data_IF_359159689498
#
_entry.id   IF_359159689498
#
_cell.length_a   1.000
_cell.length_b   1.000
_cell.length_c   1.000
_cell.angle_alpha   90.00
_cell.angle_beta   90.00
_cell.angle_gamma   90.00
#
_symmetry.space_group_name_H-M   'P 1'
#
loop_
_entity.id
_entity.type
_entity.pdbx_description
1 polymer ?
#
# COMPACT_ATOMS: atom_id res chain seq x y z
N UNK A 1 7.86 36.06 -4.93
CA UNK A 1 7.02 36.98 -6.14
C UNK A 1 5.90 37.09 -5.54
N UNK A 2 4.94 37.76 -5.52
CA UNK A 2 3.54 38.69 -4.74
C UNK A 2 2.59 37.81 -5.60
N UNK A 3 1.73 37.71 -5.16
CA UNK A 3 0.34 37.26 -5.37
C UNK A 3 -0.26 38.06 -7.29
N UNK A 4 0.49 39.83 -7.07
CA UNK A 4 -0.14 40.13 -7.92
C UNK A 4 0.86 39.86 -9.44
N UNK A 5 2.29 40.26 -9.39
CA UNK A 5 2.82 39.00 -10.34
C UNK A 5 2.40 37.94 -11.55
N UNK A 6 1.68 37.04 -10.27
CA UNK A 6 1.25 35.54 -10.64
C UNK A 6 0.17 35.65 -11.64
N UNK A 7 -1.14 36.97 -10.98
CA UNK A 7 -1.91 37.41 -11.81
C UNK A 7 -1.89 37.91 -13.25
N UNK A 8 -0.85 38.81 -12.64
CA UNK A 8 -0.39 39.67 -14.34
C UNK A 8 -0.02 38.89 -15.61
N UNK A 9 0.63 37.69 -15.03
CA UNK A 9 1.35 37.01 -15.98
C UNK A 9 0.18 35.83 -16.11
N UNK A 10 -0.91 35.32 -15.81
CA UNK A 10 -2.07 34.44 -15.89
C UNK A 10 -2.91 35.44 -16.98
N UNK A 11 -3.00 36.85 -16.64
CA UNK A 11 -3.59 37.91 -17.86
C UNK A 11 -3.45 37.69 -18.94
N UNK A 12 -1.99 37.96 -19.28
CA UNK A 12 -0.78 37.94 -20.68
C UNK A 12 -1.08 36.88 -21.19
N UNK A 13 -1.42 35.39 -20.58
CA UNK A 13 -1.42 34.00 -21.08
C UNK A 13 -2.90 33.96 -21.46
N UNK A 14 -4.14 34.46 -21.14
CA UNK A 14 -5.29 34.09 -21.74
C UNK A 14 -5.44 35.78 -22.78
N UNK A 15 -4.98 36.38 -23.16
CA UNK A 15 -4.88 37.20 -24.16
C UNK A 15 -4.24 36.51 -25.29
N UNK A 16 -3.20 35.94 -25.09
CA UNK A 16 -2.39 35.64 -26.18
C UNK A 16 -3.13 33.99 -26.50
N UNK A 17 -3.64 33.58 -26.01
CA UNK A 17 -4.92 32.55 -26.17
C UNK A 17 -6.14 32.61 -26.43
N UNK A 18 -6.36 33.77 -26.57
CA UNK A 18 -7.53 34.21 -26.73
C UNK A 18 -7.57 34.46 -29.07
N UNK A 19 -6.61 34.96 -29.32
CA UNK A 19 -5.74 35.39 -30.20
C UNK A 19 -5.81 33.77 -31.19
N UNK A 20 -5.06 33.12 -30.75
CA UNK A 20 -4.80 31.58 -31.02
C UNK A 20 -5.40 30.74 -31.48
N UNK A 21 -6.50 30.69 -30.59
CA UNK A 21 -8.33 30.00 -30.80
C UNK A 21 -8.98 30.54 -31.74
N UNK A 22 -8.73 31.85 -32.08
CA UNK A 22 -9.68 32.42 -33.47
C UNK A 22 -8.93 31.96 -34.79
N UNK A 23 -7.33 31.33 -34.35
CA UNK A 23 -6.43 30.87 -35.50
C UNK A 23 -6.95 29.54 -35.37
N UNK A 24 -7.54 28.81 -34.73
CA UNK A 24 -7.72 27.15 -35.11
C UNK A 24 -9.25 27.00 -34.90
N UNK A 25 -10.23 28.21 -34.94
CA UNK A 25 -11.34 28.29 -35.14
C UNK A 25 -11.79 28.37 -36.63
N UNK A 26 -10.89 29.05 -37.59
CA UNK A 26 -11.23 29.40 -39.01
C UNK A 26 -10.97 28.37 -39.62
N UNK A 27 -10.41 27.15 -39.38
CA UNK A 27 -10.28 26.10 -40.85
C UNK A 27 -10.93 24.70 -40.01
N UNK A 28 -11.89 24.06 -40.22
CA UNK A 28 -12.82 23.36 -39.75
C UNK A 28 -12.06 21.95 -40.16
N UNK A 29 -10.75 22.26 -40.11
CA UNK A 29 -9.65 20.85 -40.30
C UNK A 29 -9.04 20.21 -39.36
N UNK A 30 -9.19 21.52 -37.69
CA UNK A 30 -8.06 21.46 -36.89
C UNK A 30 -8.33 20.54 -35.58
N UNK A 31 -9.38 20.21 -35.71
CA UNK A 31 -9.99 19.25 -34.46
C UNK A 31 -9.56 17.80 -34.69
N UNK A 32 -9.48 17.70 -35.90
CA UNK A 32 -9.22 16.46 -36.19
C UNK A 32 -7.65 16.08 -36.61
N UNK A 33 -7.22 17.07 -36.84
CA UNK A 33 -5.60 16.76 -36.92
C UNK A 33 -4.84 17.16 -35.06
N UNK A 34 -5.79 17.60 -34.81
CA UNK A 34 -4.95 17.29 -33.11
C UNK A 34 -5.68 15.85 -32.36
N UNK A 35 -6.38 15.35 -32.68
CA UNK A 35 -6.83 14.53 -32.37
C UNK A 35 -5.58 12.96 -32.91
N UNK A 36 -5.36 13.25 -34.35
CA UNK A 36 -4.24 12.84 -35.20
C UNK A 36 -3.36 12.20 -34.45
N UNK A 37 -2.45 13.52 -33.65
CA UNK A 37 -1.48 14.01 -33.34
C UNK A 37 -1.13 13.19 -31.98
N UNK A 38 -2.72 12.86 -31.17
CA UNK A 38 -2.75 12.33 -30.34
C UNK A 38 -2.43 10.73 -30.50
N UNK A 39 -2.80 9.94 -31.55
CA UNK A 39 -2.91 8.57 -31.41
C UNK A 39 -1.07 8.16 -31.90
N UNK A 40 -0.40 9.29 -31.57
CA UNK A 40 1.48 8.69 -31.31
C UNK A 40 1.13 8.22 -30.01
N UNK A 41 0.42 8.44 -29.20
CA UNK A 41 0.74 7.75 -27.62
C UNK A 41 -0.28 6.18 -27.76
N UNK A 42 0.59 5.56 -27.00
CA UNK A 42 -0.32 4.22 -26.98
C UNK A 42 -0.96 4.02 -25.37
N UNK A 43 -1.00 5.22 -24.95
CA UNK A 43 -2.04 5.36 -23.32
C UNK A 43 -3.19 6.20 -23.95
N UNK A 44 -4.04 6.43 -23.35
CA UNK A 44 -5.49 7.39 -23.26
C UNK A 44 -4.61 8.96 -23.24
N UNK A 45 -5.20 9.66 -24.06
CA UNK A 45 -4.25 10.93 -23.95
C UNK A 45 -5.36 11.82 -23.96
N UNK A 46 -5.72 12.96 -23.57
CA UNK A 46 -6.40 14.23 -24.08
C UNK A 46 -5.36 15.67 -24.10
N UNK A 47 -5.72 16.65 -25.28
CA UNK A 47 -5.04 17.70 -25.16
C UNK A 47 -6.01 19.18 -24.34
N UNK A 48 -4.87 19.70 -23.21
CA UNK A 48 -6.00 20.26 -22.31
C UNK A 48 -5.18 21.94 -22.57
N UNK A 49 -6.10 22.65 -22.43
CA UNK A 49 -5.75 24.08 -22.46
C UNK A 49 -5.36 24.72 -21.32
N UNK A 50 -4.57 26.01 -20.92
CA UNK A 50 -4.47 26.26 -19.87
C UNK A 50 -5.95 26.78 -19.22
N UNK A 51 -6.82 26.77 -19.52
CA UNK A 51 -8.43 27.17 -18.65
C UNK A 51 -9.05 25.69 -18.38
N UNK A 52 -8.61 24.84 -18.50
CA UNK A 52 -8.59 23.28 -18.31
C UNK A 52 -9.29 22.81 -19.25
N UNK A 53 -9.87 23.37 -20.38
CA UNK A 53 -11.00 22.64 -21.33
C UNK A 53 -10.06 21.70 -22.30
N UNK A 54 -11.14 20.60 -22.68
CA UNK A 54 -10.11 19.42 -23.56
C UNK A 54 -10.63 19.66 -24.56
N UNK A 55 -9.08 19.83 -26.03
CA UNK A 55 -9.56 20.07 -27.06
C UNK A 55 -9.52 19.17 -28.27
N UNK A 56 -8.81 18.24 -27.56
CA UNK A 56 -8.81 16.94 -28.42
C UNK A 56 -8.49 15.59 -27.72
N UNK A 57 -9.26 14.40 -28.16
CA UNK A 57 -8.75 12.73 -27.08
C UNK A 57 -7.96 11.91 -28.50
N UNK A 58 -7.20 10.91 -27.99
CA UNK A 58 -7.23 9.78 -28.81
C UNK A 58 -8.40 9.07 -28.44
N UNK A 59 -8.15 7.65 -29.75
CA UNK A 59 -8.92 6.36 -29.81
C UNK A 59 -8.98 5.65 -28.40
N UNK A 60 -7.71 5.78 -27.62
CA UNK A 60 -7.41 5.19 -26.13
C UNK A 60 -8.07 5.67 -25.39
N UNK A 61 -8.47 7.09 -25.07
CA UNK A 61 -9.39 7.70 -24.02
C UNK A 61 -10.44 7.38 -24.58
N UNK A 62 -10.72 7.12 -25.57
CA UNK A 62 -12.34 7.56 -25.91
C UNK A 62 -12.89 5.77 -25.57
N UNK A 63 -11.94 4.67 -25.67
CA UNK A 63 -11.98 3.27 -25.25
C UNK A 63 -12.31 3.03 -23.74
N UNK A 64 -11.44 4.47 -22.91
CA UNK A 64 -11.19 3.94 -21.60
C UNK A 64 -12.30 4.74 -20.98
N UNK A 65 -12.25 6.11 -21.13
CA UNK A 65 -13.15 7.00 -20.62
C UNK A 65 -14.80 7.16 -21.38
N UNK A 66 -14.94 6.85 -22.51
CA UNK A 66 -15.71 7.60 -23.44
C UNK A 66 -15.45 8.16 -24.17
N UNK A 67 -16.66 8.59 -25.83
CA UNK A 67 -16.72 9.78 -26.02
C UNK A 67 -16.83 11.05 -25.76
N UNK A 68 -16.52 12.21 -25.99
CA UNK A 68 -16.39 13.46 -25.28
C UNK A 68 -16.72 14.27 -26.37
N UNK A 69 -18.34 15.06 -26.14
CA UNK A 69 -18.67 16.05 -27.25
C UNK A 69 -18.06 17.34 -26.97
N UNK A 70 -16.75 17.60 -27.59
CA UNK A 70 -15.61 18.87 -27.60
C UNK A 70 -16.53 20.31 -28.09
N UNK A 71 -17.75 19.80 -28.53
CA UNK A 71 -18.51 21.58 -29.06
C UNK A 71 -18.94 22.23 -27.32
N UNK A 72 -18.96 21.24 -26.47
CA UNK A 72 -19.60 21.61 -25.16
C UNK A 72 -18.96 21.99 -24.87
N UNK A 73 -17.18 22.11 -25.21
CA UNK A 73 -16.09 22.37 -24.19
C UNK A 73 -15.53 21.98 -22.84
N UNK A 74 -15.80 20.43 -22.99
CA UNK A 74 -15.42 20.07 -21.46
C UNK A 74 -14.54 20.14 -20.82
N UNK A 75 -14.52 20.47 -19.07
CA UNK A 75 -13.28 20.38 -18.38
C UNK A 75 -12.58 19.26 -17.86
N UNK A 76 -11.51 18.98 -18.05
CA UNK A 76 -10.98 18.12 -17.63
C UNK A 76 -11.21 17.45 -15.68
N UNK A 77 -11.41 18.47 -15.04
CA UNK A 77 -11.78 18.10 -13.83
C UNK A 77 -13.09 18.09 -13.72
N UNK A 78 -14.18 18.44 -14.51
CA UNK A 78 -15.61 17.77 -14.85
C UNK A 78 -15.64 16.41 -15.36
N UNK A 79 -14.89 15.78 -16.09
CA UNK A 79 -15.06 14.39 -16.79
C UNK A 79 -14.64 13.57 -16.21
N UNK A 80 -13.28 14.15 -15.13
CA UNK A 80 -12.55 13.48 -14.63
C UNK A 80 -12.80 12.71 -13.32
N UNK A 81 -13.56 13.93 -12.67
CA UNK A 81 -13.44 13.42 -10.90
C UNK A 81 -14.97 14.36 -10.65
N UNK A 82 -15.96 14.70 -11.82
CA UNK A 82 -17.12 15.25 -11.66
C UNK A 82 -16.90 16.72 -10.50
N UNK A 83 -16.23 16.95 -10.82
CA UNK A 83 -15.96 18.38 -10.13
C UNK A 83 -16.61 19.60 -10.61
N UNK A 84 -17.20 20.84 -10.19
CA UNK A 84 -17.29 21.94 -10.84
C UNK A 84 -16.45 22.65 -10.74
N UNK A 85 -14.97 22.28 -10.24
CA UNK A 85 -14.39 23.37 -9.84
C UNK A 85 -13.16 22.43 -10.12
N UNK A 86 -11.27 23.75 -10.23
CA UNK A 86 -10.14 22.67 -10.37
C UNK A 86 -9.93 22.18 -9.61
N UNK A 87 -8.99 21.18 -10.27
CA UNK A 87 -8.65 19.82 -8.91
C UNK A 87 -8.29 20.57 -7.37
N UNK A 88 -7.38 21.26 -7.46
CA UNK A 88 -6.65 22.19 -6.61
C UNK A 88 -7.64 23.20 -5.39
N UNK A 89 -8.58 23.38 -5.99
CA UNK A 89 -9.86 24.05 -5.97
C UNK A 89 -10.80 23.22 -4.83
N UNK A 90 -10.59 21.95 -5.24
CA UNK A 90 -11.62 20.60 -4.45
C UNK A 90 -11.24 20.00 -3.29
N UNK A 91 -9.61 20.25 -3.62
CA UNK A 91 -8.47 20.19 -2.08
C UNK A 91 -7.55 18.98 -2.73
N UNK A 92 -7.79 18.35 -4.03
CA UNK A 92 -6.44 17.93 -4.24
C UNK A 92 -5.40 18.31 -5.32
N UNK A 93 -4.55 17.51 -5.33
CA UNK A 93 -3.50 17.73 -6.17
C UNK A 93 -3.56 17.74 -7.89
N UNK A 94 -3.83 19.63 -8.56
CA UNK A 94 -4.03 19.37 -9.65
C UNK A 94 -2.48 19.60 -10.63
N UNK A 95 -2.27 18.22 -11.55
CA UNK A 95 -1.10 18.28 -12.25
C UNK A 95 -0.70 19.23 -13.42
N UNK A 96 -2.34 20.26 -14.11
CA UNK A 96 -2.32 20.88 -14.43
C UNK A 96 -1.82 22.60 -13.50
N UNK A 97 -2.67 22.60 -13.01
CA UNK A 97 -1.73 23.93 -12.14
C UNK A 97 -0.16 23.80 -11.78
N UNK A 98 0.17 22.61 -11.11
CA UNK A 98 1.48 22.39 -11.21
C UNK A 98 2.16 22.89 -12.04
N UNK A 99 2.00 22.25 -13.69
CA UNK A 99 2.87 22.46 -14.87
C UNK A 99 2.19 23.97 -15.27
N UNK A 100 1.45 24.41 -15.02
CA UNK A 100 1.44 26.07 -15.39
C UNK A 100 2.56 26.97 -14.49
N UNK A 101 2.54 26.50 -13.31
CA UNK A 101 3.86 27.12 -12.35
C UNK A 101 4.89 27.21 -12.48
N UNK A 102 5.19 25.95 -12.64
CA UNK A 102 6.75 25.06 -13.28
C UNK A 102 7.50 25.02 -14.01
N UNK A 103 6.51 25.16 -15.52
CA UNK A 103 6.72 24.91 -16.97
C UNK A 103 7.26 23.72 -17.44
N UNK A 104 7.28 23.27 -16.45
CA UNK A 104 7.92 21.73 -16.75
C UNK A 104 6.37 20.25 -16.51
N UNK A 105 7.22 18.89 -16.67
CA UNK A 105 6.36 18.06 -17.09
C UNK A 105 6.07 17.99 -15.32
N UNK A 106 4.91 17.88 -15.29
CA UNK A 106 4.28 17.30 -13.84
C UNK A 106 3.61 15.97 -13.85
N UNK A 107 3.76 15.39 -12.55
CA UNK A 107 2.98 13.68 -12.70
C UNK A 107 2.18 13.95 -11.26
N UNK A 108 0.75 13.43 -11.22
CA UNK A 108 0.11 13.01 -9.83
C UNK A 108 -0.66 11.95 -10.04
N UNK A 109 -0.79 10.77 -9.41
CA UNK A 109 -1.53 9.92 -9.07
C UNK A 109 -3.32 10.66 -8.50
N UNK A 110 -4.16 10.40 -9.60
CA UNK A 110 -5.26 10.60 -9.35
C UNK A 110 -6.54 9.42 -9.26
N UNK A 111 -7.58 9.67 -8.83
CA UNK A 111 -8.54 9.04 -8.79
C UNK A 111 -10.08 9.54 -9.43
N UNK A 112 -9.75 8.78 -10.99
CA UNK A 112 -10.65 9.48 -12.09
C UNK A 112 -12.30 8.33 -11.54
N UNK A 113 -13.20 9.25 -12.36
CA UNK A 113 -14.43 8.41 -12.39
C UNK A 113 -14.87 8.08 -13.76
N UNK A 114 -14.53 6.38 -14.04
CA UNK A 114 -14.57 6.19 -15.56
C UNK A 114 -16.20 5.59 -15.46
N UNK A 115 -16.57 4.66 -16.95
CA UNK A 115 -17.73 3.93 -16.95
C UNK A 115 -17.53 2.95 -16.49
N UNK A 116 -16.46 2.22 -15.87
CA UNK A 116 -16.07 0.75 -14.55
C UNK A 116 -16.13 1.55 -13.32
N UNK A 117 -16.30 2.68 -12.79
CA UNK A 117 -16.38 3.27 -11.78
C UNK A 117 -15.04 4.22 -11.33
N UNK A 118 -14.73 4.24 -10.12
CA UNK A 118 -13.31 4.83 -9.90
C UNK A 118 -12.35 4.27 -9.53
N UNK A 119 -11.23 4.60 -10.71
CA UNK A 119 -10.24 4.18 -10.97
C UNK A 119 -8.93 4.94 -10.31
N UNK A 120 -7.45 4.33 -10.13
CA UNK A 120 -6.34 5.03 -9.73
C UNK A 120 -5.85 5.28 -11.09
N UNK A 121 -5.70 6.61 -11.40
CA UNK A 121 -4.45 6.98 -12.51
C UNK A 121 -3.46 7.58 -12.32
N UNK A 122 -2.60 7.63 -13.14
CA UNK A 122 -1.52 8.12 -13.11
C UNK A 122 -1.81 8.90 -14.32
N UNK A 123 -1.33 9.93 -14.29
CA UNK A 123 -1.64 11.63 -14.86
C UNK A 123 -0.37 11.98 -14.75
N UNK A 124 -0.06 12.48 -15.94
CA UNK A 124 1.38 12.80 -16.75
C UNK A 124 1.27 14.26 -17.49
N UNK A 125 1.41 15.11 -17.17
CA UNK A 125 0.86 16.52 -18.00
C UNK A 125 2.03 17.27 -18.39
N UNK A 126 2.32 17.44 -19.84
CA UNK A 126 3.37 17.78 -20.33
C UNK A 126 2.69 19.08 -20.97
N UNK A 127 3.61 20.07 -21.00
CA UNK A 127 3.35 21.37 -21.28
C UNK A 127 4.13 21.23 -22.81
N UNK A 128 3.28 21.73 -23.43
CA UNK A 128 3.66 22.49 -25.06
C UNK A 128 4.00 23.75 -25.36
N UNK A 129 5.39 24.17 -25.94
CA UNK A 129 5.12 25.48 -26.14
C UNK A 129 5.83 25.80 -27.65
N UNK A 130 5.36 26.81 -27.94
CA UNK A 130 5.82 26.96 -29.34
C UNK A 130 7.69 27.46 -29.29
N UNK A 131 7.81 27.76 -31.07
CA UNK A 131 9.22 28.18 -31.59
C UNK A 131 9.35 29.62 -30.71
N UNK A 132 8.94 30.49 -29.92
CA UNK A 132 9.13 31.52 -29.09
C UNK A 132 9.21 30.98 -27.51
N UNK A 133 8.93 29.89 -26.87
CA UNK A 133 8.86 29.21 -26.17
C UNK A 133 7.11 29.97 -25.03
N UNK A 134 6.59 30.21 -25.77
CA UNK A 134 5.05 30.27 -25.53
C UNK A 134 4.97 29.31 -25.07
N UNK A 135 3.86 29.18 -23.86
CA UNK A 135 2.75 27.90 -23.38
C UNK A 135 1.55 27.89 -24.29
N UNK A 136 1.57 26.91 -25.33
CA UNK A 136 0.31 26.86 -25.86
C UNK A 136 -0.55 25.68 -25.50
N UNK A 137 -0.12 24.70 -25.05
CA UNK A 137 -1.06 23.63 -24.73
C UNK A 137 -0.86 22.45 -23.60
N UNK A 138 -1.59 21.64 -23.07
CA UNK A 138 -1.24 20.42 -22.52
C UNK A 138 -1.34 19.51 -23.02
N UNK A 139 -0.34 18.20 -22.97
CA UNK A 139 -0.79 16.86 -23.24
C UNK A 139 -0.80 16.17 -21.91
N UNK A 140 -2.06 15.46 -21.84
CA UNK A 140 -2.44 14.86 -20.36
C UNK A 140 -2.14 13.63 -20.64
N UNK A 141 -1.46 12.72 -20.30
CA UNK A 141 -1.35 11.27 -20.64
C UNK A 141 -2.25 10.39 -19.11
N UNK A 142 -3.00 9.28 -19.68
CA UNK A 142 -4.08 8.57 -18.31
C UNK A 142 -3.31 7.53 -18.38
N UNK A 143 -2.88 7.23 -17.50
CA UNK A 143 -2.28 5.42 -17.48
C UNK A 143 -3.26 4.79 -16.17
N UNK A 144 -3.78 4.09 -16.54
CA UNK A 144 -4.48 3.35 -15.53
C UNK A 144 -3.86 2.27 -14.86
N UNK A 145 -4.12 2.52 -13.17
CA UNK A 145 -3.09 1.81 -12.13
C UNK A 145 -3.66 0.37 -11.97
N UNK A 146 -3.79 -0.25 -12.66
CA UNK A 146 -4.57 -1.61 -12.47
C UNK A 146 -4.29 -2.44 -11.27
N UNK A 147 -3.47 -2.03 -10.32
CA UNK A 147 -2.54 -2.32 -8.76
C UNK A 147 -3.30 -1.79 -7.89
N UNK A 148 -4.49 -1.01 -7.94
CA UNK A 148 -5.63 -0.57 -6.70
C UNK A 148 -6.73 -0.16 -7.78
N UNK A 149 -7.59 -0.47 -6.76
CA UNK A 149 -9.42 -0.23 -7.10
C UNK A 149 -9.95 0.92 -5.82
N UNK A 150 -10.87 1.40 -6.26
CA UNK A 150 -11.50 1.84 -5.42
C UNK A 150 -12.99 1.04 -4.89
N UNK A 151 -13.41 0.36 -5.75
CA UNK A 151 -13.82 -0.77 -5.93
C UNK A 151 -13.76 -2.04 -5.33
N UNK A 152 -14.53 -3.15 -5.11
CA UNK A 152 -14.42 -4.38 -5.00
C UNK A 152 -13.94 -5.38 -6.07
N UNK A 153 -12.38 -5.51 -6.39
CA UNK A 153 -11.97 -6.09 -7.07
C UNK A 153 -10.87 -7.06 -6.74
N UNK A 154 -10.69 -8.38 -6.68
CA UNK A 154 -9.72 -9.73 -6.32
C UNK A 154 -8.84 -9.36 -6.50
N UNK A 155 -7.92 -9.26 -5.54
CA UNK A 155 -6.31 -9.37 -5.65
C UNK A 155 -5.69 -7.55 -5.65
N UNK A 156 -6.57 -6.98 -6.11
CA UNK A 156 -6.01 -5.80 -5.95
C UNK A 156 -6.12 -4.54 -4.31
N UNK A 157 -5.32 -4.03 -4.48
CA UNK A 157 -5.09 -3.01 -3.23
C UNK A 157 -5.90 -2.03 -3.00
N UNK A 158 -6.58 -2.00 -1.84
CA UNK A 158 -7.96 -0.78 -1.68
C UNK A 158 -7.84 -0.22 -0.90
N UNK A 159 -7.84 1.71 -1.13
CA UNK A 159 -7.44 2.93 -0.82
C UNK A 159 -7.82 3.97 -1.01
N UNK A 160 -8.18 5.03 -0.70
CA UNK A 160 -8.25 6.60 -0.75
C UNK A 160 -7.76 7.68 -0.10
N UNK A 161 -7.21 7.10 0.79
CA UNK A 161 -6.70 8.03 1.69
C UNK A 161 -5.30 8.40 1.03
N UNK A 162 -4.90 9.84 1.77
CA UNK A 162 -3.27 10.53 0.98
C UNK A 162 -2.83 9.55 1.44
N UNK A 163 -2.55 8.87 2.39
CA UNK A 163 -1.31 8.34 3.19
C UNK A 163 -1.07 6.70 1.77
N UNK A 164 -2.66 6.08 1.67
CA UNK A 164 -2.23 4.67 0.60
C UNK A 164 -2.00 5.74 -0.90
N UNK A 165 -2.43 6.71 -0.80
CA UNK A 165 -2.22 7.23 -2.50
C UNK A 165 -0.52 7.48 -2.85
N UNK A 166 0.23 8.20 -1.71
CA UNK A 166 1.47 8.41 -2.17
C UNK A 166 2.36 7.07 -1.71
N UNK A 167 2.04 6.36 -1.24
CA UNK A 167 2.40 4.85 -1.18
C UNK A 167 2.28 4.10 -2.79
N UNK A 168 1.47 4.36 -3.48
CA UNK A 168 1.01 3.82 -4.59
C UNK A 168 1.95 5.05 -5.43
N UNK A 169 2.24 6.12 -5.48
CA UNK A 169 2.64 6.90 -6.74
C UNK A 169 3.85 6.65 -6.22
N UNK A 170 4.68 5.83 -4.98
CA UNK A 170 6.28 5.44 -4.93
C UNK A 170 6.42 4.02 -5.63
N UNK A 171 4.93 2.99 -5.68
CA UNK A 171 5.14 1.78 -6.30
C UNK A 171 4.88 2.28 -7.44
N UNK A 172 4.35 2.69 -8.08
CA UNK A 172 4.25 3.14 -9.43
C UNK A 172 5.43 3.53 -10.40
N UNK A 173 6.54 4.77 -9.30
CA UNK A 173 8.00 5.12 -9.91
C UNK A 173 8.57 3.96 -9.97
N UNK A 174 8.73 3.46 -8.70
CA UNK A 174 9.75 2.40 -8.75
C UNK A 174 9.19 1.29 -9.67
N UNK A 175 8.04 0.73 -9.77
CA UNK A 175 7.95 -0.35 -10.72
C UNK A 175 8.63 -0.68 -11.82
N UNK A 176 9.11 0.48 -12.65
CA UNK A 176 9.53 0.90 -13.86
C UNK A 176 11.27 0.82 -13.85
N UNK A 177 11.92 0.56 -12.83
CA UNK A 177 12.92 -0.05 -12.34
C UNK A 177 13.41 -1.21 -12.12
N UNK A 178 14.30 -1.42 -12.65
CA UNK A 178 15.09 -2.85 -11.93
C UNK A 178 15.55 -2.92 -10.59
N UNK A 179 15.72 -1.67 -10.16
CA UNK A 179 16.64 -1.92 -8.68
C UNK A 179 15.72 -2.85 -7.68
N UNK A 180 16.66 -3.23 -6.72
CA UNK A 180 16.02 -3.32 -5.87
C UNK A 180 15.38 -2.72 -4.61
N UNK A 181 13.58 -3.55 -4.03
CA UNK A 181 13.22 -2.83 -3.22
C UNK A 181 12.84 -3.48 -1.81
N UNK A 182 12.94 -2.76 -1.07
CA UNK A 182 12.49 -3.06 0.05
C UNK A 182 11.35 -2.47 0.89
N UNK A 183 10.12 -3.20 1.26
CA UNK A 183 8.86 -3.30 1.39
C UNK A 183 9.08 -3.26 3.14
N UNK A 184 8.52 -2.00 3.77
CA UNK A 184 8.54 -1.85 5.27
C UNK A 184 7.29 -1.77 5.59
N UNK A 185 6.51 -2.29 6.63
CA UNK A 185 5.55 -2.17 6.98
C UNK A 185 5.20 -2.84 8.42
N UNK A 186 4.30 -3.23 9.36
CA UNK A 186 3.94 -3.50 10.09
C UNK A 186 3.18 -4.86 9.45
N UNK A 187 2.71 -6.47 10.18
CA UNK A 187 2.26 -7.72 9.97
C UNK A 187 1.35 -7.17 9.85
N UNK A 188 0.30 -7.57 8.66
CA UNK A 188 -1.04 -7.36 8.11
C UNK A 188 -1.10 -6.31 7.34
N UNK A 189 -0.31 -5.02 6.63
CA UNK A 189 -0.45 -3.93 5.93
C UNK A 189 -0.75 -4.27 4.62
N UNK A 190 -0.61 -5.46 3.98
CA UNK A 190 -0.59 -6.32 2.76
C UNK A 190 0.91 -5.93 1.82
N UNK A 191 1.84 -6.48 2.39
CA UNK A 191 3.70 -6.58 1.57
C UNK A 191 3.59 -6.94 0.28
N UNK A 192 2.69 -8.27 0.94
CA UNK A 192 2.40 -9.21 -0.58
C UNK A 192 1.78 -8.32 -1.68
N UNK A 193 0.61 -7.77 -1.43
CA UNK A 193 0.09 -7.31 -2.78
C UNK A 193 1.04 -6.60 -3.04
N UNK A 194 1.28 -5.56 -2.26
CA UNK A 194 2.39 -4.23 -2.91
C UNK A 194 3.77 -4.76 -3.63
N UNK A 195 3.91 -5.84 -3.02
CA UNK A 195 5.27 -6.52 -4.40
C UNK A 195 4.68 -7.05 -5.38
N UNK A 196 3.75 -7.84 -5.81
CA UNK A 196 2.47 -7.84 -6.77
C UNK A 196 2.28 -6.35 -7.69
N UNK A 197 1.93 -5.36 -7.10
CA UNK A 197 1.85 -4.07 -7.41
C UNK A 197 2.94 -3.79 -8.55
N UNK A 198 4.25 -3.72 -7.89
CA UNK A 198 5.64 -3.60 -8.04
C UNK A 198 5.39 -4.27 -9.18
N UNK A 199 5.91 -5.78 -8.77
CA UNK A 199 5.92 -6.71 -10.40
C UNK A 199 4.98 -6.36 -11.72
N UNK A 200 3.91 -6.14 -11.61
CA UNK A 200 3.28 -5.78 -12.22
C UNK A 200 3.43 -4.55 -13.27
N UNK A 201 3.73 -3.52 -12.64
CA UNK A 201 4.39 -2.35 -13.15
C UNK A 201 5.72 -2.38 -13.25
N UNK A 202 6.40 -3.40 -13.47
CA UNK A 202 7.33 -3.46 -14.29
C UNK A 202 7.68 -3.80 -15.48
N UNK A 203 9.05 -4.37 -16.01
CA UNK A 203 9.06 -4.24 -17.68
C UNK A 203 9.13 -6.38 -17.39
N UNK A 204 9.04 -6.38 -16.47
CA UNK A 204 8.93 -7.93 -16.17
C UNK A 204 7.70 -8.49 -15.76
N UNK A 205 6.65 -7.79 -16.05
CA UNK A 205 5.41 -7.91 -15.42
C UNK A 205 4.97 -9.51 -16.06
N UNK A 206 5.28 -9.73 -17.61
CA UNK A 206 4.99 -10.94 -18.46
C UNK A 206 5.85 -12.05 -18.14
N UNK A 207 6.81 -12.21 -16.68
CA UNK A 207 7.33 -13.30 -16.32
C UNK A 207 6.62 -13.68 -14.98
N UNK A 208 7.63 -14.91 -14.65
CA UNK A 208 7.29 -15.19 -13.10
C UNK A 208 7.60 -14.19 -11.91
N UNK A 209 6.75 -13.76 -11.27
CA UNK A 209 6.82 -13.75 -9.53
C UNK A 209 6.73 -14.84 -8.94
N UNK A 210 7.85 -15.32 -7.82
CA UNK A 210 8.52 -16.26 -7.25
C UNK A 210 8.78 -15.74 -5.98
N UNK A 211 7.71 -16.45 -5.12
CA UNK A 211 7.47 -16.12 -3.68
C UNK A 211 8.39 -16.98 -2.95
N UNK A 212 9.09 -16.50 -1.73
CA UNK A 212 9.88 -17.32 -0.84
C UNK A 212 9.43 -16.88 0.45
N UNK A 213 8.50 -17.45 1.22
CA UNK A 213 8.20 -17.41 2.90
C UNK A 213 9.63 -17.21 3.73
N UNK A 214 10.47 -16.55 4.53
CA UNK A 214 11.64 -16.48 5.24
C UNK A 214 11.20 -17.56 6.53
N UNK A 215 10.42 -17.20 7.04
CA UNK A 215 9.93 -17.28 8.42
C UNK A 215 9.91 -18.76 8.52
N UNK A 216 10.32 -19.41 9.64
CA UNK A 216 10.29 -20.79 9.78
C UNK A 216 10.92 -21.76 9.52
N UNK A 217 11.72 -21.01 8.56
CA UNK A 217 12.92 -22.24 7.42
C UNK A 217 14.33 -22.46 8.49
N UNK A 218 14.74 -24.03 8.44
CA UNK A 218 15.77 -24.32 8.79
C UNK A 218 16.60 -23.66 7.54
N UNK A 219 18.26 -23.93 8.09
CA UNK A 219 18.91 -23.05 7.42
C UNK A 219 19.33 -24.31 6.05
N UNK A 220 18.56 -25.23 6.07
CA UNK A 220 19.02 -26.34 4.92
C UNK A 220 17.79 -26.46 3.96
N UNK A 221 16.77 -25.79 4.64
CA UNK A 221 15.48 -26.37 3.77
C UNK A 221 15.78 -24.92 3.29
N UNK A 222 16.13 -23.69 3.91
CA UNK A 222 16.05 -22.24 2.89
C UNK A 222 17.10 -22.44 1.63
N UNK A 223 18.10 -23.21 2.25
CA UNK A 223 19.26 -23.30 0.98
C UNK A 223 18.64 -24.21 -0.01
N UNK A 224 18.16 -25.33 0.29
CA UNK A 224 16.92 -25.98 -0.38
C UNK A 224 16.02 -25.77 -1.69
N UNK A 225 15.26 -24.64 -1.04
CA UNK A 225 13.98 -24.13 -1.63
C UNK A 225 14.86 -22.68 -2.42
N UNK A 226 15.98 -21.89 -2.09
CA UNK A 226 15.88 -21.10 -2.95
C UNK A 226 16.93 -21.47 -3.72
N UNK A 227 18.08 -22.32 -3.71
CA UNK A 227 19.10 -22.41 -4.71
C UNK A 227 18.57 -23.72 -5.40
N UNK A 228 17.88 -24.61 -5.03
CA UNK A 228 17.17 -25.77 -4.88
C UNK A 228 18.42 -26.99 -5.15
N UNK A 229 18.65 -28.16 -4.92
CA UNK A 229 19.27 -29.33 -4.88
C UNK A 229 19.49 -30.48 -5.79
N UNK A 230 20.44 -31.07 -6.11
CA UNK A 230 20.78 -32.87 -7.15
C UNK A 230 20.59 -33.48 -6.16
N UNK A 231 19.85 -34.88 -6.56
CA UNK A 231 19.86 -36.10 -6.39
C UNK A 231 20.72 -36.21 -5.18
N UNK A 232 20.86 -36.83 -3.91
CA UNK A 232 21.82 -37.74 -2.94
C UNK A 232 22.80 -36.04 -2.09
N UNK A 233 22.49 -34.88 -2.37
CA UNK A 233 22.82 -33.64 -1.89
C UNK A 233 22.67 -34.08 -0.40
N UNK A 234 21.64 -34.58 0.42
CA UNK A 234 21.38 -34.60 1.76
C UNK A 234 20.35 -35.90 1.86
N UNK A 235 20.50 -36.14 2.68
CA UNK A 235 19.44 -37.29 3.54
C UNK A 235 18.14 -36.98 3.18
N UNK A 236 17.30 -37.50 2.09
CA UNK A 236 15.97 -37.56 1.81
C UNK A 236 16.04 -36.80 0.08
N UNK A 237 17.01 -36.65 0.05
CA UNK A 237 16.96 -36.04 -1.48
C UNK A 237 17.34 -37.02 -2.38
N UNK A 238 15.69 -37.53 -2.44
CA UNK A 238 15.69 -38.72 -3.67
C UNK A 238 15.60 -38.38 -5.41
N UNK A 239 15.11 -36.72 -5.71
CA UNK A 239 15.48 -36.22 -6.76
C UNK A 239 16.36 -35.04 -7.17
N UNK A 240 16.36 -34.73 -8.51
CA UNK A 240 16.94 -33.20 -8.45
C UNK A 240 15.64 -32.32 -8.04
N UNK A 241 15.76 -31.06 -7.41
CA UNK A 241 15.14 -30.04 -6.90
C UNK A 241 15.23 -29.19 -7.81
N UNK A 242 15.26 -28.25 -8.95
CA UNK A 242 15.14 -26.55 -9.55
C UNK A 242 15.23 -25.56 -7.93
N UNK A 243 15.74 -24.29 -7.70
CA UNK A 243 15.31 -24.22 -6.72
C UNK A 243 14.76 -22.81 -7.37
N UNK A 244 13.61 -21.97 -6.64
CA UNK A 244 13.28 -20.43 -6.53
C UNK A 244 13.69 -19.85 -7.24
N UNK A 245 15.44 -19.74 -7.46
CA UNK A 245 16.03 -18.24 -8.18
C UNK A 245 16.33 -18.79 -9.79
N UNK A 246 16.41 -20.15 -9.77
CA UNK A 246 16.04 -20.81 -11.32
C UNK A 246 14.57 -20.41 -11.68
N UNK A 247 13.82 -20.58 -11.06
CA UNK A 247 12.43 -20.28 -11.46
C UNK A 247 11.92 -19.00 -11.84
N UNK A 248 12.75 -18.18 -10.55
CA UNK A 248 12.61 -16.36 -11.27
C UNK A 248 13.76 -16.09 -12.42
N UNK A 249 13.51 -16.69 -12.72
CA UNK A 249 15.10 -16.33 -14.08
C UNK A 249 14.46 -15.11 -15.11
N UNK A 250 14.65 -14.17 -15.45
CA UNK A 250 13.92 -13.32 -16.29
C UNK A 250 12.66 -12.34 -15.57
N UNK A 251 12.34 -13.03 -14.42
CA UNK A 251 10.91 -12.41 -13.51
C UNK A 251 11.79 -11.55 -12.39
N UNK A 252 11.34 -11.94 -11.49
CA UNK A 252 11.02 -11.19 -10.21
C UNK A 252 11.04 -12.51 -8.93
N UNK A 253 12.09 -12.20 -8.04
CA UNK A 253 12.13 -13.12 -6.71
C UNK A 253 11.60 -11.61 -5.67
N UNK A 254 10.76 -12.30 -4.81
CA UNK A 254 10.09 -12.02 -3.93
C UNK A 254 10.26 -12.47 -2.57
N UNK A 255 11.31 -12.35 -1.26
CA UNK A 255 11.72 -12.63 -0.42
C UNK A 255 10.56 -12.03 1.13
N UNK A 256 9.62 -12.58 1.32
CA UNK A 256 8.84 -12.04 2.34
C UNK A 256 9.43 -12.44 3.81
N UNK A 257 9.56 -11.72 4.92
CA UNK A 257 10.04 -11.32 6.28
C UNK A 257 11.89 -11.95 5.93
N UNK A 258 11.87 -11.12 4.93
CA UNK A 258 13.55 -10.97 5.03
C UNK A 258 14.79 -11.17 5.96
N UNK A 259 14.05 -10.33 7.06
CA UNK A 259 14.71 -10.27 8.77
C UNK A 259 15.06 -11.63 9.02
N UNK A 260 14.13 -12.79 8.71
CA UNK A 260 14.25 -14.17 9.30
C UNK A 260 15.61 -15.29 8.27
N UNK A 261 15.97 -14.37 7.57
CA UNK A 261 17.10 -15.36 6.86
C UNK A 261 18.15 -15.55 7.37
N UNK A 262 18.65 -16.70 7.75
CA UNK A 262 19.91 -17.18 8.82
C UNK A 262 20.79 -16.91 8.33
N UNK A 263 21.77 -16.29 9.36
CA UNK A 263 23.35 -15.62 9.21
C UNK A 263 24.15 -16.43 8.02
N UNK A 264 24.08 -17.47 8.07
CA UNK A 264 24.91 -18.71 6.75
C UNK A 264 23.98 -18.46 5.44
N UNK A 265 22.83 -17.83 5.52
CA UNK A 265 22.48 -17.87 4.18
C UNK A 265 22.34 -16.44 4.10
N UNK A 266 22.45 -15.59 4.83
CA UNK A 266 22.84 -14.21 4.27
C UNK A 266 23.83 -14.11 3.22
N UNK A 267 25.29 -14.85 3.35
CA UNK A 267 26.13 -14.98 2.86
C UNK A 267 26.23 -15.28 1.40
N UNK A 268 25.03 -16.54 1.23
CA UNK A 268 25.20 -16.52 -0.30
C UNK A 268 24.06 -15.90 -0.52
N UNK A 269 23.11 -15.18 -0.46
CA UNK A 269 22.38 -14.89 -0.62
C UNK A 269 23.12 -13.30 -1.83
N UNK A 270 24.24 -12.36 -0.30
CA UNK A 270 24.55 -11.27 -1.07
C UNK A 270 25.75 -11.73 -2.41
N UNK A 271 26.37 -13.24 -2.19
CA UNK A 271 27.08 -13.64 -3.38
C UNK A 271 26.16 -13.57 -4.31
N UNK A 272 25.02 -13.77 -4.32
CA UNK A 272 23.93 -14.52 -5.63
C UNK A 272 23.71 -12.87 -6.30
N UNK A 273 23.78 -12.04 -5.26
CA UNK A 273 23.05 -10.59 -5.72
C UNK A 273 24.22 -9.72 -5.93
N UNK A 274 25.66 -10.35 -6.18
CA UNK A 274 26.56 -9.34 -6.20
C UNK A 274 27.18 -10.11 -7.72
N UNK A 275 27.17 -11.33 -7.78
CA UNK A 275 27.41 -12.30 -8.98
C UNK A 275 26.58 -12.45 -9.96
N UNK A 276 24.92 -12.59 -10.36
CA UNK A 276 23.85 -13.61 -10.38
C UNK A 276 24.05 -14.73 -10.63
N UNK A 277 25.24 -15.51 -9.94
CA UNK A 277 25.64 -17.16 -9.65
C UNK A 277 25.08 -17.43 -8.32
N UNK A 278 25.20 -18.69 -8.51
CA UNK A 278 24.30 -19.68 -7.62
C UNK A 278 24.70 -21.21 -7.60
N UNK A 279 25.52 -22.26 -6.94
CA UNK A 279 25.29 -23.62 -7.13
C UNK A 279 24.20 -23.98 -6.52
N UNK A 280 23.44 -25.47 -6.85
CA UNK A 280 22.81 -26.07 -6.02
C UNK A 280 23.23 -26.87 -5.05
N UNK A 281 22.51 -27.48 -4.11
CA UNK A 281 23.13 -28.09 -2.94
C UNK A 281 23.46 -29.24 -3.88
N UNK A 282 24.91 -29.88 -2.73
CA UNK A 282 25.05 -30.92 -3.38
C UNK A 282 26.03 -30.56 -5.19
N UNK A 283 26.03 -29.98 -5.59
CA UNK A 283 26.62 -29.50 -7.27
C UNK A 283 28.03 -28.84 -7.20
N UNK A 284 28.61 -28.70 -8.06
CA UNK A 284 29.68 -27.91 -8.43
C UNK A 284 29.52 -27.25 -9.47
N UNK A 285 28.41 -27.56 -10.30
CA UNK A 285 28.25 -26.92 -11.17
C UNK A 285 27.27 -25.32 -11.21
N UNK A 286 28.10 -24.04 -11.90
CA UNK A 286 27.96 -23.01 -11.48
C UNK A 286 26.63 -22.39 -12.49
N UNK A 287 25.25 -22.00 -11.92
CA UNK A 287 24.57 -21.47 -12.67
C UNK A 287 24.23 -19.82 -12.72
N UNK A 288 24.04 -19.28 -13.81
CA UNK A 288 23.35 -18.39 -13.47
C UNK A 288 21.78 -17.70 -13.44
N UNK A 289 21.74 -17.00 -12.83
CA UNK A 289 19.69 -16.27 -12.95
C UNK A 289 20.19 -14.45 -12.83
N UNK A 290 19.01 -14.11 -13.27
CA UNK A 290 18.96 -12.78 -13.67
C UNK A 290 17.65 -12.56 -13.21
N UNK A 291 16.94 -11.90 -12.16
CA UNK A 291 15.84 -11.63 -11.82
C UNK A 291 16.06 -10.25 -11.19
N UNK A 292 14.99 -9.53 -10.90
CA UNK A 292 14.55 -8.59 -9.74
C UNK A 292 14.56 -8.61 -8.36
N UNK A 293 14.79 -8.50 -7.13
CA UNK A 293 14.55 -8.42 -6.17
C UNK A 293 13.85 -7.57 -5.61
N UNK A 294 12.40 -7.91 -5.08
CA UNK A 294 11.58 -7.52 -3.75
C UNK A 294 11.46 -8.18 -2.63
N UNK A 295 12.58 -7.25 -1.51
CA UNK A 295 12.15 -7.80 -0.10
C UNK A 295 10.92 -7.34 0.72
N UNK A 296 10.72 -8.17 2.27
CA UNK A 296 9.39 -7.34 2.78
C UNK A 296 10.25 -7.76 3.92
N UNK A 297 9.83 -7.23 4.99
CA UNK A 297 9.95 -6.74 6.53
C UNK A 297 9.16 -6.56 7.25
N UNK A 298 8.60 -7.06 8.76
CA UNK A 298 7.95 -6.05 9.54
C UNK A 298 8.90 -5.49 10.24
N UNK A 299 10.21 -6.46 10.55
CA UNK A 299 11.26 -5.56 11.94
C UNK A 299 12.51 -4.70 10.89
N UNK A 300 12.66 -3.57 12.02
CA UNK A 300 14.02 -2.80 11.24
C UNK A 300 15.28 -3.44 11.54
N UNK A 301 15.44 -3.57 9.78
CA UNK A 301 16.63 -4.25 9.65
C UNK A 301 18.22 -3.40 9.79
N UNK A 302 18.16 -1.83 9.97
CA UNK A 302 18.81 -1.47 10.21
C UNK A 302 19.74 -1.61 11.66
N UNK A 303 18.58 -1.76 12.96
CA UNK A 303 18.81 -1.81 14.12
C UNK A 303 19.23 -3.70 14.39
N UNK A 304 18.78 -3.96 12.98
CA UNK A 304 19.56 -5.95 13.74
C UNK A 304 20.73 -6.15 13.03
N UNK A 305 21.33 -5.08 12.12
CA UNK A 305 22.49 -4.81 11.95
C UNK A 305 23.38 -4.54 13.03
N UNK A 306 22.99 -3.12 13.57
CA UNK A 306 23.77 -3.06 14.72
C UNK A 306 23.63 -3.97 16.10
N UNK A 307 22.59 -5.00 16.08
CA UNK A 307 22.81 -6.01 16.92
C UNK A 307 23.44 -7.31 16.57
N UNK A 308 24.06 -7.50 15.37
CA UNK A 308 24.64 -8.29 14.63
C UNK A 308 24.11 -9.19 13.76
N UNK A 309 22.59 -9.40 14.62
CA UNK A 309 21.44 -10.36 13.64
C UNK A 309 20.81 -10.52 12.05
N UNK A 310 21.69 -9.47 11.33
CA UNK A 310 21.36 -8.96 10.12
C UNK A 310 23.03 -8.45 9.43
N UNK A 311 23.82 -8.80 8.53
CA UNK A 311 24.91 -8.56 7.67
C UNK A 311 24.58 -6.84 6.92
N UNK A 312 25.70 -5.79 7.34
CA UNK A 312 25.87 -4.88 7.04
C UNK A 312 25.77 -4.85 5.65
N UNK A 313 26.79 -5.50 5.18
CA UNK A 313 26.95 -5.61 3.47
C UNK A 313 25.78 -6.55 2.75
N UNK A 314 25.16 -7.53 3.44
CA UNK A 314 23.60 -7.40 2.38
C UNK A 314 22.47 -6.62 2.88
N UNK A 315 22.34 -5.83 3.98
CA UNK A 315 21.36 -4.86 4.46
C UNK A 315 21.44 -3.52 3.05
N UNK A 316 22.80 -2.99 2.57
CA UNK A 316 22.87 -2.28 1.92
C UNK A 316 22.64 -2.78 0.53
N UNK A 317 23.05 -3.50 -0.03
CA UNK A 317 22.81 -4.37 -1.24
C UNK A 317 21.30 -5.05 -1.27
N UNK A 318 20.09 -5.25 -0.76
CA UNK A 318 18.81 -5.13 -0.63
C UNK A 318 18.13 -3.84 -0.19
N UNK A 319 18.70 -2.94 0.42
CA UNK A 319 17.69 -2.01 0.79
C UNK A 319 18.27 -0.59 -0.10
N UNK A 320 18.06 -0.73 -1.07
CA UNK A 320 18.19 0.34 -2.33
C UNK A 320 17.27 0.83 -2.82
N UNK A 321 15.93 0.47 -2.64
CA UNK A 321 14.68 1.58 -2.37
C UNK A 321 13.72 1.23 -1.37
N UNK A 322 13.43 2.07 -0.27
CA UNK A 322 13.03 1.53 0.47
C UNK A 322 11.19 2.11 0.51
N UNK A 323 10.72 1.10 0.53
CA UNK A 323 8.94 1.69 0.57
C UNK A 323 8.25 1.55 1.69
N UNK A 324 8.22 2.42 2.77
CA UNK A 324 6.74 2.13 3.50
C UNK A 324 5.52 2.13 3.31
N UNK A 325 4.89 0.98 4.07
CA UNK A 325 3.59 0.50 3.25
C UNK A 325 3.27 1.26 5.14
N UNK A 326 1.83 1.86 4.86
CA UNK A 326 0.92 2.52 5.99
C UNK A 326 0.27 1.44 6.78
N UNK A 327 0.54 1.85 8.12
CA UNK A 327 -0.70 1.04 8.79
C UNK A 327 -2.16 1.29 9.10
N UNK A 328 -2.85 0.69 9.41
CA UNK A 328 -3.56 0.78 9.04
C UNK A 328 -5.06 1.60 9.92
N UNK A 329 -4.12 2.27 10.73
CA UNK A 329 -4.09 3.33 12.07
C UNK A 329 -3.81 4.61 10.75
N UNK A 330 -2.95 4.96 10.03
CA UNK A 330 -2.81 5.91 8.94
C UNK A 330 -3.49 5.71 8.27
N UNK A 331 -4.42 4.86 7.93
CA UNK A 331 -5.09 5.17 6.67
C UNK A 331 -6.72 4.72 7.53
N UNK A 332 -7.14 5.60 8.17
CA UNK A 332 -8.42 5.17 9.10
C UNK A 332 -9.91 5.09 7.91
N UNK A 333 -9.27 6.11 7.16
CA UNK A 333 -10.69 6.27 6.39
C UNK A 333 -10.79 5.74 5.04
N UNK A 334 -10.02 4.69 4.76
CA UNK A 334 -9.73 3.42 3.90
C UNK A 334 -10.55 2.19 4.41
N UNK A 335 -11.14 2.09 5.54
CA UNK A 335 -11.69 0.98 6.60
C UNK A 335 -12.94 0.78 6.02
N UNK A 336 -13.71 1.54 5.36
CA UNK A 336 -15.26 1.23 5.25
C UNK A 336 -15.00 0.26 3.84
N UNK A 337 -13.97 1.07 2.89
CA UNK A 337 -13.83 0.48 1.55
C UNK A 337 -13.28 -1.33 2.32
N UNK A 338 -12.11 -1.13 3.05
CA UNK A 338 -11.68 -2.44 2.69
C UNK A 338 -12.40 -3.45 3.43
N UNK A 339 -13.44 -3.37 4.68
CA UNK A 339 -13.99 -3.95 5.16
C UNK A 339 -15.34 -4.32 3.81
N UNK A 340 -16.36 -4.05 3.06
CA UNK A 340 -16.57 -3.94 2.20
C UNK A 340 -16.35 -4.97 1.43
N UNK A 341 -15.24 -5.01 0.51
CA UNK A 341 -14.85 -5.82 -0.13
C UNK A 341 -14.01 -7.27 0.81
N UNK A 342 -13.71 -7.00 1.83
CA UNK A 342 -13.26 -8.56 2.61
C UNK A 342 -14.39 -9.14 2.78
N UNK A 343 -15.66 -8.23 3.14
CA UNK A 343 -16.82 -9.15 3.62
C UNK A 343 -17.39 -9.88 2.39
N UNK A 344 -17.01 -9.16 1.44
CA UNK A 344 -17.24 -10.14 -0.42
C UNK A 344 -16.27 -11.35 -0.04
N UNK A 345 -15.20 -11.11 -0.32
CA UNK A 345 -14.13 -12.19 -0.60
C UNK A 345 -14.46 -13.22 0.24
N UNK A 346 -14.97 -13.05 1.68
CA UNK A 346 -15.03 -14.00 3.07
C UNK A 346 -16.29 -14.78 2.43
N UNK A 347 -17.49 -14.07 2.01
CA UNK A 347 -18.66 -14.76 1.54
C UNK A 347 -19.27 -14.61 0.30
N UNK A 348 -18.71 -14.51 -1.36
CA UNK A 348 -18.91 -13.99 -2.72
C UNK A 348 -20.63 -14.23 -2.45
N UNK A 349 -20.82 -15.48 -2.19
CA UNK A 349 -22.61 -15.74 -2.98
C UNK A 349 -23.51 -15.17 -1.56
N UNK A 350 -22.77 -14.45 -0.75
CA UNK A 350 -24.07 -13.45 -0.04
C UNK A 350 -23.97 -12.07 0.28
N UNK A 351 -24.72 -11.35 0.03
CA UNK A 351 -25.18 -9.68 0.14
C UNK A 351 -25.09 -9.40 1.55
N UNK A 352 -24.02 -9.27 1.90
CA UNK A 352 -23.65 -8.77 3.46
C UNK A 352 -24.18 -7.32 3.83
N UNK A 353 -24.84 -6.55 4.59
CA UNK A 353 -25.24 -5.21 5.18
C UNK A 353 -24.40 -4.99 6.37
N UNK A 354 -23.41 -4.27 6.23
CA UNK A 354 -22.90 -3.22 7.44
C UNK A 354 -23.92 -2.08 8.13
N UNK A 355 -24.04 -2.07 9.43
CA UNK A 355 -25.06 -0.75 9.64
C UNK A 355 -23.70 0.28 9.97
N UNK A 356 -24.46 1.29 10.47
CA UNK A 356 -23.86 2.78 9.93
C UNK A 356 -22.90 2.45 11.38
N UNK A 357 -23.45 2.40 12.67
CA UNK A 357 -23.22 2.20 13.79
C UNK A 357 -22.12 0.67 14.01
N UNK A 358 -22.44 0.02 13.19
CA UNK A 358 -21.01 -1.33 13.19
C UNK A 358 -20.32 -0.76 12.41
N UNK A 359 -20.13 0.38 11.39
CA UNK A 359 -18.95 0.77 10.43
C UNK A 359 -18.10 1.99 11.42
N UNK A 360 -18.62 2.67 11.67
CA UNK A 360 -17.90 3.64 12.88
C UNK A 360 -17.65 3.02 14.22
N UNK A 361 -17.57 2.08 14.94
CA UNK A 361 -17.00 0.92 15.30
C UNK A 361 -15.53 0.41 14.90
N UNK A 362 -16.27 -0.44 13.35
CA UNK A 362 -14.64 -0.36 12.93
C UNK A 362 -13.50 0.38 12.69
N UNK A 363 -13.98 1.18 12.14
CA UNK A 363 -13.20 2.57 11.96
C UNK A 363 -12.43 3.46 12.99
N UNK A 364 -13.17 3.02 14.23
CA UNK A 364 -12.61 3.60 15.70
C UNK A 364 -11.84 2.57 16.26
N UNK A 365 -11.66 1.79 15.79
CA UNK A 365 -10.99 0.39 16.38
C UNK A 365 -9.22 0.65 16.21
N UNK A 366 -8.49 0.15 17.07
CA UNK A 366 -6.98 0.04 16.67
C UNK A 366 -6.58 -1.16 16.70
N UNK A 367 -6.50 -1.43 15.03
CA UNK A 367 -5.90 -2.89 14.41
C UNK A 367 -4.10 -3.30 14.54
N UNK A 368 -3.80 -3.45 15.85
CA UNK A 368 -2.48 -3.98 15.85
C UNK A 368 -2.13 -4.70 14.94
N UNK A 369 -2.85 -6.05 14.41
CA UNK A 369 -2.41 -6.72 13.15
C UNK A 369 -3.05 -6.15 11.93
N UNK A 370 -3.35 -4.59 11.79
CA UNK A 370 -3.65 -4.24 10.52
C UNK A 370 -4.66 -4.85 9.80
N UNK A 371 -4.91 -4.78 8.76
CA UNK A 371 -5.63 -5.45 7.66
C UNK A 371 -6.13 -7.01 7.87
N UNK A 372 -5.63 -8.19 8.28
CA UNK A 372 -5.13 -9.40 9.03
C UNK A 372 -5.95 -9.69 10.35
N UNK A 373 -6.06 -8.44 11.05
CA UNK A 373 -7.21 -8.27 12.10
C UNK A 373 -8.52 -7.95 11.89
N UNK A 374 -8.71 -6.92 11.02
CA UNK A 374 -9.53 -6.72 10.57
C UNK A 374 -10.42 -7.55 9.41
N UNK A 375 -9.78 -8.58 8.83
CA UNK A 375 -10.09 -9.58 7.98
C UNK A 375 -10.90 -10.50 8.92
N UNK A 376 -10.01 -11.17 10.07
CA UNK A 376 -10.43 -11.99 11.09
C UNK A 376 -11.82 -11.31 11.81
N UNK A 377 -11.72 -9.98 12.15
CA UNK A 377 -13.11 -9.36 13.20
C UNK A 377 -14.32 -9.65 12.30
N UNK A 378 -14.10 -9.70 10.76
CA UNK A 378 -15.41 -9.91 9.95
C UNK A 378 -15.36 -11.08 9.72
N UNK A 379 -14.64 -11.90 9.62
CA UNK A 379 -14.76 -13.28 9.45
C UNK A 379 -15.65 -13.78 10.80
N UNK A 380 -15.56 -13.28 11.84
CA UNK A 380 -16.25 -13.60 13.05
C UNK A 380 -17.49 -13.20 13.14
N UNK A 381 -17.66 -11.95 12.54
CA UNK A 381 -18.49 -11.68 12.43
C UNK A 381 -19.98 -11.86 11.32
N UNK A 382 -19.61 -12.27 10.20
CA UNK A 382 -20.27 -13.28 9.22
C UNK A 382 -20.91 -14.85 9.86
N UNK A 383 -19.84 -15.54 10.65
CA UNK A 383 -20.43 -16.63 11.24
C UNK A 383 -20.99 -16.67 12.76
N UNK A 384 -21.13 -15.46 13.51
CA UNK A 384 -21.88 -14.43 14.53
C UNK A 384 -23.46 -13.88 14.62
N UNK A 385 -23.41 -13.59 12.96
CA UNK A 385 -24.75 -12.41 12.57
C UNK A 385 -25.72 -13.57 12.51
N UNK A 386 -26.99 -13.60 12.84
CA UNK A 386 -27.76 -14.43 12.64
C UNK A 386 -28.52 -13.89 11.19
N UNK A 387 -28.46 -13.10 10.76
CA UNK A 387 -28.91 -12.77 9.34
C UNK A 387 -27.60 -12.43 8.68
N UNK A 388 -28.06 -11.93 7.39
CA UNK A 388 -27.02 -10.73 6.47
C UNK A 388 -27.13 -9.86 6.74
N UNK A 389 -26.93 -9.48 8.21
CA UNK A 389 -26.39 -7.85 8.58
C UNK A 389 -26.23 -7.66 9.83
N UNK A 390 -24.26 -7.64 9.49
CA UNK A 390 -23.67 -7.12 10.70
C UNK A 390 -24.15 -5.83 11.65
N UNK A 391 -23.93 -6.22 12.91
CA UNK A 391 -24.84 -4.75 13.48
C UNK A 391 -23.70 -4.75 14.61
N UNK A 392 -23.59 -3.40 15.32
CA UNK A 392 -22.58 -2.87 16.12
C UNK A 392 -22.89 -4.38 17.57
N UNK A 393 -23.55 -4.98 17.81
CA UNK A 393 -23.68 -5.73 19.04
C UNK A 393 -22.91 -7.16 18.34
N UNK A 394 -22.79 -7.56 17.19
CA UNK A 394 -21.98 -8.62 16.40
C UNK A 394 -20.84 -8.05 16.76
N UNK A 395 -20.06 -6.83 16.14
CA UNK A 395 -19.17 -6.21 16.13
C UNK A 395 -18.63 -6.23 17.35
N UNK A 396 -19.07 -5.89 18.83
CA UNK A 396 -18.46 -5.82 19.82
C UNK A 396 -18.24 -7.12 20.49
N UNK A 397 -19.41 -8.17 19.58
CA UNK A 397 -18.78 -9.68 20.59
C UNK A 397 -17.83 -9.74 19.71
N UNK A 398 -17.06 -9.46 18.37
CA UNK A 398 -15.89 -9.78 17.90
C UNK A 398 -14.79 -9.46 18.31
N UNK A 399 -14.61 -7.86 19.05
CA UNK A 399 -13.50 -7.28 19.81
C UNK A 399 -13.83 -8.37 21.42
N UNK A 400 -14.71 -8.05 22.21
CA UNK A 400 -14.51 -8.90 23.26
C UNK A 400 -14.02 -10.19 23.64
N UNK A 401 -13.85 -11.12 22.29
CA UNK A 401 -13.07 -12.05 22.33
C UNK A 401 -11.87 -12.04 22.43
N UNK A 402 -11.15 -11.10 21.10
CA UNK A 402 -9.58 -10.67 21.44
C UNK A 402 -9.06 -10.02 22.76
N UNK A 403 -9.92 -9.27 23.56
CA UNK A 403 -9.61 -8.89 24.83
C UNK A 403 -9.49 -10.27 25.77
N UNK A 404 -10.04 -11.14 25.87
CA UNK A 404 -9.89 -11.79 26.64
C UNK A 404 -8.93 -12.92 26.60
N UNK A 405 -8.84 -13.58 25.20
CA UNK A 405 -7.49 -13.75 24.93
C UNK A 405 -5.70 -13.22 25.32
N UNK A 406 -6.14 -11.96 24.60
CA UNK A 406 -4.81 -10.81 24.97
C UNK A 406 -4.82 -10.68 26.93
N UNK A 407 -5.74 -10.65 27.31
CA UNK A 407 -5.13 -10.93 29.17
C UNK A 407 -5.25 -11.92 29.37
N UNK A 408 -5.73 -12.93 29.18
CA UNK A 408 -5.05 -14.04 29.35
C UNK A 408 -3.39 -14.56 29.14
N UNK A 409 -2.99 -14.22 27.71
CA UNK A 409 -1.54 -13.98 27.23
C UNK A 409 -0.88 -13.03 28.29
N UNK A 410 -1.27 -12.19 28.92
CA UNK A 410 -0.83 -10.66 29.89
C UNK A 410 -0.47 -11.42 31.46
N UNK A 411 -1.50 -12.18 31.28
CA UNK A 411 -1.91 -13.18 32.76
C UNK A 411 -0.68 -13.60 33.39
N UNK A 412 -0.33 -14.70 31.68
CA UNK A 412 0.99 -15.69 32.16
C UNK A 412 2.17 -15.19 32.68
N UNK A 413 2.68 -13.93 32.73
CA UNK A 413 3.68 -13.62 32.57
C UNK A 413 4.10 -12.16 33.65
N UNK A 414 3.38 -12.14 34.29
CA UNK A 414 3.17 -11.31 36.05
C UNK A 414 3.47 -12.02 37.55
N UNK A 415 4.89 -11.49 37.70
CA UNK A 415 5.34 -12.08 38.42
C UNK A 415 4.00 -11.98 40.02
N UNK A 416 4.32 -13.29 40.66
CA UNK A 416 3.14 -13.66 42.09
C UNK A 416 2.70 -11.82 43.01
N UNK A 417 3.61 -11.61 43.29
CA UNK A 417 3.62 -9.79 43.95
C UNK A 417 3.04 -8.75 42.98
N UNK A 418 3.39 -8.90 41.59
CA UNK A 418 2.47 -7.92 40.87
C UNK A 418 0.88 -8.19 40.34
N UNK A 419 0.50 -10.30 41.08
CA UNK A 419 -0.44 -10.39 40.19
C UNK A 419 -1.22 -10.02 42.12
N UNK A 420 -0.61 -10.31 42.55
CA UNK A 420 -1.72 -10.13 44.21
C UNK A 420 -1.94 -8.38 44.58
N UNK A 421 -0.51 -7.73 43.89
CA UNK A 421 -1.34 -6.13 43.92
C UNK A 421 -2.25 -5.72 43.25
N UNK A 422 -2.39 -5.87 41.98
CA UNK A 422 -3.21 -5.96 40.87
C UNK A 422 -4.82 -6.84 41.57
N UNK A 423 -4.76 -7.50 42.00
CA UNK A 423 -6.23 -8.42 42.81
C UNK A 423 -7.02 -7.49 44.25
N UNK A 424 -5.91 -7.39 44.73
CA UNK A 424 -6.00 -6.34 46.17
C UNK A 424 -6.79 -4.89 45.33
N UNK A 425 -6.12 -3.81 44.60
CA UNK A 425 -6.37 -3.47 44.13
C UNK A 425 -7.73 -2.88 43.74
N UNK A 426 -8.04 -4.03 42.76
CA UNK A 426 -9.34 -4.49 42.24
C UNK A 426 -10.65 -4.78 43.42
N UNK A 427 -9.99 -5.23 44.10
CA UNK A 427 -11.20 -5.82 45.37
C UNK A 427 -11.33 -4.55 46.21
N UNK A 428 -10.20 -3.75 46.22
CA UNK A 428 -10.38 -2.08 46.88
C UNK A 428 -11.75 -1.07 45.67
N UNK A 429 -11.06 -1.52 44.66
CA UNK A 429 -12.19 -0.51 43.68
C UNK A 429 -13.58 -0.96 43.42
N UNK A 430 -13.73 -2.19 43.96
CA UNK A 430 -15.15 -3.16 43.51
C UNK A 430 -15.73 -2.72 45.10
N UNK A 431 -15.45 -2.91 45.98
CA UNK A 431 -16.36 -2.98 47.19
C UNK A 431 -16.13 -1.69 48.27
N UNK A 432 -15.23 -0.60 47.59
CA UNK A 432 -15.22 0.48 48.49
C UNK A 432 -14.88 0.82 49.99
N UNK A 433 -14.42 -0.46 50.30
CA UNK A 433 -14.20 -0.93 52.01
C UNK A 433 -13.38 -2.23 52.28
N UNK A 434 -12.64 -1.04 53.62
CA UNK A 434 -11.17 -1.75 53.49
C UNK A 434 -11.48 -3.36 53.73
N UNK A 435 -12.77 -3.47 54.48
CA UNK A 435 -13.08 -4.47 55.61
C UNK A 435 -13.62 -5.88 54.93
N UNK A 436 -14.32 -5.90 54.07
CA UNK A 436 -15.32 -6.34 53.41
C UNK A 436 -13.96 -6.48 52.25
N UNK A 437 -13.05 -5.67 51.29
CA UNK A 437 -11.88 -6.03 50.38
C UNK A 437 -10.72 -7.05 51.16
N UNK A 438 -10.32 -6.86 52.82
CA UNK A 438 -9.85 -7.60 53.64
C UNK A 438 -10.55 -8.97 53.60
N UNK A 439 -11.65 -9.66 54.23
CA UNK A 439 -11.84 -10.50 54.10
C UNK A 439 -12.67 -11.23 52.90
N UNK A 440 -12.46 -10.74 51.70
CA UNK A 440 -12.88 -11.38 50.07
C UNK A 440 -11.31 -12.08 50.29
N UNK A 441 -10.01 -10.86 50.44
CA UNK A 441 -9.06 -11.20 49.79
C UNK A 441 -8.67 -12.57 51.42
N UNK A 442 -8.90 -12.86 52.12
CA UNK A 442 -8.83 -13.86 53.15
C UNK A 442 -7.72 -13.65 54.06
N UNK A 443 -7.12 -12.01 54.10
CA UNK A 443 -6.10 -11.37 55.04
C UNK A 443 -6.89 -10.11 55.96
N UNK A 444 -5.90 -9.98 57.05
CA UNK A 444 -5.96 -9.10 58.18
C UNK A 444 -5.95 -7.65 57.11
N UNK A 445 -7.05 -6.65 57.58
CA UNK A 445 -6.78 -5.57 57.45
C UNK A 445 -5.35 -4.76 57.14
N UNK A 446 -4.66 -5.04 58.26
CA UNK A 446 -3.35 -5.08 58.33
C UNK A 446 -2.48 -5.48 57.41
N UNK A 447 -2.64 -6.67 57.04
CA UNK A 447 -1.80 -6.94 55.70
C UNK A 447 -2.13 -6.66 54.18
N UNK A 448 -3.41 -6.06 54.04
CA UNK A 448 -4.14 -5.71 53.02
C UNK A 448 -3.24 -3.91 52.77
N UNK A 449 -3.00 -3.34 53.78
CA UNK A 449 -2.27 -2.06 54.16
C UNK A 449 -0.66 -1.94 53.71
N UNK A 450 -0.30 -3.14 54.65
CA UNK A 450 1.07 -3.46 54.47
C UNK A 450 1.46 -3.73 52.66
N UNK A 451 0.71 -4.56 51.83
CA UNK A 451 1.08 -4.32 50.75
C UNK A 451 -0.10 -3.86 50.04
N UNK A 452 0.01 -3.00 50.06
CA UNK A 452 -0.96 -1.71 48.98
C UNK A 452 0.65 -1.00 49.08
N UNK A 453 0.95 -0.37 50.59
CA UNK A 453 1.82 0.34 50.71
C UNK A 453 2.93 0.30 50.98
N UNK A 454 3.41 -1.26 49.93
CA UNK A 454 5.16 -1.43 49.93
C UNK A 454 5.67 -0.74 48.37
N UNK A 455 4.66 0.59 47.89
CA UNK A 455 5.23 1.05 46.94
C UNK A 455 5.79 2.46 47.28
N UNK A 456 6.00 2.69 48.97
CA UNK A 456 6.45 4.02 49.01
C UNK A 456 7.85 4.01 50.22
N UNK A 457 8.32 2.50 49.78
CA UNK A 457 9.95 2.67 50.83
C UNK A 457 11.01 2.03 49.23
N UNK A 458 10.43 2.45 48.38
CA UNK A 458 11.77 2.29 47.26
C UNK A 458 12.10 3.48 46.35
N UNK A 459 11.60 4.81 46.79
CA UNK A 459 11.71 5.69 46.53
C UNK A 459 12.70 6.83 47.57
N UNK A 460 13.42 6.18 48.39
CA UNK A 460 14.33 7.05 48.79
C UNK A 460 15.79 6.18 48.92
#
# INVERSE_FOLDING_TARGET
MTLSQSIAKIGKIITIFGNYMNIIQSDGGSQSTLSAMLEGYDCPAILVSANYEILAYNSEYREAFGALELDQRPNCYNVSHGYNVPCDQAGESCPLSAALVSQRKERVLHIHQTPHGKEHVDVEMLPIFDDQRQLLFFVELLRPVPLASGNIADQQMIGTSQAFLKMLEVISRVGQSDVSVVLRGESGTGKELAARAIHMASTRSDNPMVTLECSGLTDSLFESELFGHVKGAFTGAQFNKPGLIEQANGGTLFLDEVADIPLPMQVKLLRLLETGTYRPVGSSEIKNSNFRLICASHKNLAQMVDQASFRQDLFYRINVFPVHLPSLAERRDDIPAIAKSLIHRISPDQTWQLTQSAMERLSSWHYKGNIRELRNVLARATVLAETHVIDLNVINKCFDTDHQASENIARDKVDLKTAELAYLQNLMTTYGDKEKAAQVAGISVRSLYRKLNQRYIKRL
#
